data_IF_197757680267
#
_entry.id   IF_197757680267
#
_cell.length_a   1.000
_cell.length_b   1.000
_cell.length_c   1.000
_cell.angle_alpha   90.00
_cell.angle_beta   90.00
_cell.angle_gamma   90.00
#
_symmetry.space_group_name_H-M   'P 1'
#
loop_
_entity.id
_entity.type
_entity.pdbx_description
1 polymer ?
#
# COMPACT_ATOMS: atom_id res chain seq x y z
N UNK A 1 32.79 -10.22 0.80
CA UNK A 1 31.26 -10.01 0.46
C UNK A 1 30.56 -8.95 0.69
N UNK A 2 30.15 -8.47 -0.64
CA UNK A 2 29.62 -6.98 -0.35
C UNK A 2 28.37 -6.75 0.23
N UNK A 3 28.84 -5.65 1.48
CA UNK A 3 27.63 -5.71 2.43
C UNK A 3 26.47 -4.90 1.46
N UNK A 4 24.94 -5.82 1.75
CA UNK A 4 23.96 -5.28 0.97
C UNK A 4 23.94 -4.30 1.75
N UNK A 5 23.48 -3.16 0.73
CA UNK A 5 23.29 -1.82 1.06
C UNK A 5 21.47 -1.50 0.95
N UNK A 6 21.18 -1.55 2.66
CA UNK A 6 19.65 -1.57 2.97
C UNK A 6 19.17 -0.26 2.93
N UNK A 7 18.92 -0.09 2.01
CA UNK A 7 17.93 1.32 1.62
C UNK A 7 16.70 1.47 2.58
N UNK A 8 17.49 2.33 3.94
CA UNK A 8 16.42 2.39 5.31
C UNK A 8 15.19 3.88 5.38
N UNK A 9 14.46 3.89 4.05
CA UNK A 9 13.64 4.82 4.04
C UNK A 9 12.43 4.60 4.71
N UNK A 10 12.35 5.17 6.02
CA UNK A 10 11.32 4.86 6.88
C UNK A 10 9.85 5.47 5.89
N UNK A 11 10.23 7.03 5.61
CA UNK A 11 9.05 7.10 5.11
C UNK A 11 8.98 7.62 3.50
N UNK A 12 8.32 6.30 3.49
CA UNK A 12 7.54 6.12 1.93
C UNK A 12 6.75 6.96 1.48
N UNK A 13 5.33 6.95 2.34
CA UNK A 13 4.40 7.70 1.64
C UNK A 13 3.64 9.01 3.32
N UNK A 14 4.70 9.72 2.91
CA UNK A 14 4.61 10.89 4.30
C UNK A 14 3.03 11.64 4.65
N UNK A 15 1.91 11.46 3.69
CA UNK A 15 0.88 12.07 3.87
C UNK A 15 0.07 10.96 4.56
N UNK A 16 0.61 9.78 4.15
CA UNK A 16 -0.52 8.40 5.03
C UNK A 16 0.20 8.04 6.19
N UNK A 17 1.10 8.34 6.30
CA UNK A 17 1.60 7.94 7.58
C UNK A 17 1.50 9.14 8.90
N UNK A 18 1.58 10.19 8.44
CA UNK A 18 1.83 11.05 9.63
C UNK A 18 0.04 11.73 9.73
N UNK A 19 -0.80 11.25 8.79
CA UNK A 19 -2.30 11.62 8.68
C UNK A 19 -2.91 10.18 9.77
N UNK A 20 -2.73 8.99 9.37
CA UNK A 20 -2.91 7.96 10.51
C UNK A 20 -2.44 8.51 11.86
N UNK A 21 -1.12 8.15 12.00
CA UNK A 21 -0.32 8.80 13.14
C UNK A 21 -1.27 9.93 14.18
N UNK A 22 -1.60 10.85 13.23
CA UNK A 22 -2.19 11.58 13.85
C UNK A 22 -3.61 11.48 14.73
N UNK A 23 -4.44 10.84 13.56
CA UNK A 23 -5.84 10.71 13.96
C UNK A 23 -5.47 9.74 14.82
N UNK A 24 -4.60 8.69 15.09
CA UNK A 24 -4.30 7.41 16.22
C UNK A 24 -3.70 8.05 17.26
N UNK A 25 -3.50 9.45 17.65
CA UNK A 25 -2.72 10.42 18.89
C UNK A 25 -4.04 11.25 18.92
N UNK A 26 -4.73 11.20 17.89
CA UNK A 26 -5.53 12.60 18.48
C UNK A 26 -6.89 11.53 19.19
N UNK A 27 -6.88 10.64 19.02
CA UNK A 27 -8.20 9.69 19.64
C UNK A 27 -7.79 9.37 20.95
N UNK A 28 -6.04 8.57 20.98
CA UNK A 28 -5.87 8.44 22.38
C UNK A 28 -5.26 9.47 23.84
N UNK A 29 -5.29 10.84 22.74
CA UNK A 29 -5.53 12.02 23.59
C UNK A 29 -6.85 12.36 24.46
N UNK A 30 -7.94 12.31 23.09
CA UNK A 30 -8.88 12.36 23.91
C UNK A 30 -9.57 11.39 24.86
N UNK A 31 -9.50 9.98 24.65
CA UNK A 31 -10.11 9.01 25.87
C UNK A 31 -8.85 9.24 26.65
N UNK A 32 -7.67 9.45 26.54
CA UNK A 32 -6.80 9.65 28.11
C UNK A 32 -7.17 10.60 28.67
N UNK A 33 -7.62 11.58 28.46
CA UNK A 33 -7.78 13.19 29.02
C UNK A 33 -8.90 12.98 29.85
N UNK A 34 -9.64 11.40 30.47
CA UNK A 34 -10.80 10.62 31.38
C UNK A 34 -9.87 11.07 32.02
N UNK A 35 -8.69 10.24 32.44
CA UNK A 35 -8.13 9.71 33.73
C UNK A 35 -7.85 11.65 34.73
N UNK A 36 -7.05 12.52 33.83
CA UNK A 36 -6.78 13.91 34.56
C UNK A 36 -8.04 14.70 34.56
N UNK A 37 -8.92 14.06 34.62
CA UNK A 37 -10.45 15.04 34.74
C UNK A 37 -10.84 14.18 36.05
N UNK A 38 -10.93 12.82 35.96
CA UNK A 38 -11.56 12.30 37.33
C UNK A 38 -10.48 12.60 38.61
N UNK A 39 -8.84 12.59 38.23
CA UNK A 39 -8.15 12.92 39.47
C UNK A 39 -8.86 14.35 39.62
N UNK A 40 -8.55 15.39 38.79
CA UNK A 40 -8.71 16.91 39.07
C UNK A 40 -10.24 16.55 40.14
N UNK A 41 -11.14 16.04 39.71
CA UNK A 41 -12.50 15.95 39.94
C UNK A 41 -12.46 15.52 41.89
N UNK A 42 -11.43 14.17 41.77
CA UNK A 42 -11.49 13.47 42.99
C UNK A 42 -10.87 14.56 43.92
N UNK A 43 -9.92 15.06 43.49
CA UNK A 43 -8.91 15.82 44.39
C UNK A 43 -9.99 16.79 45.28
N UNK A 44 -10.66 17.99 44.09
CA UNK A 44 -11.63 19.12 44.53
C UNK A 44 -12.37 18.64 45.35
N UNK A 45 -13.65 17.27 45.35
CA UNK A 45 -14.13 16.74 46.38
C UNK A 45 -13.32 16.43 47.86
N UNK A 46 -12.26 15.79 47.53
CA UNK A 46 -11.62 15.89 48.90
C UNK A 46 -11.07 17.06 49.88
N UNK A 47 -10.57 18.52 48.84
CA UNK A 47 -10.07 19.59 49.15
C UNK A 47 -11.50 19.69 50.39
N UNK A 48 -12.85 20.05 49.55
CA UNK A 48 -14.07 20.02 50.42
C UNK A 48 -14.34 19.49 51.41
N UNK A 49 -14.04 18.13 51.09
CA UNK A 49 -14.36 16.95 52.52
C UNK A 49 -13.60 17.32 53.75
N UNK A 50 -11.97 17.59 53.59
CA UNK A 50 -11.34 17.94 54.64
C UNK A 50 -10.54 19.35 54.59
N UNK A 51 -11.14 20.38 55.14
CA UNK A 51 -10.37 21.64 55.32
C UNK A 51 -9.42 21.93 55.91
N UNK A 52 -8.74 21.04 56.86
CA UNK A 52 -7.16 20.91 57.56
C UNK A 52 -6.42 21.13 56.90
N UNK A 53 -6.69 20.31 55.61
CA UNK A 53 -5.86 19.29 54.80
C UNK A 53 -5.84 20.48 52.60
N UNK A 54 -6.63 21.62 53.21
CA UNK A 54 -6.86 21.91 51.60
C UNK A 54 -5.54 22.52 50.91
N UNK A 55 -4.56 23.05 51.68
CA UNK A 55 -3.52 24.15 51.54
C UNK A 55 -2.34 22.18 50.51
N UNK A 56 -2.41 21.48 51.81
CA UNK A 56 -1.76 20.27 51.10
C UNK A 56 -2.31 19.81 49.67
N UNK A 57 -3.62 19.50 50.18
CA UNK A 57 -4.03 18.94 48.45
C UNK A 57 -4.49 19.84 47.24
N UNK A 58 -4.37 21.13 47.46
CA UNK A 58 -4.33 21.82 46.00
C UNK A 58 -3.11 21.94 45.79
N UNK A 59 -1.49 22.03 46.83
CA UNK A 59 -0.47 21.78 46.56
C UNK A 59 0.15 20.38 45.53
N UNK A 60 -0.78 19.56 45.75
CA UNK A 60 -0.81 18.07 45.18
C UNK A 60 -1.27 18.23 43.84
N UNK A 61 -2.09 18.74 43.78
CA UNK A 61 -3.44 19.06 42.46
C UNK A 61 -1.98 19.75 41.41
N UNK A 62 -2.14 20.97 41.84
CA UNK A 62 -0.83 21.66 40.62
C UNK A 62 0.40 21.04 40.18
N UNK A 63 0.85 20.12 41.27
CA UNK A 63 2.36 19.22 40.96
C UNK A 63 1.72 17.61 40.45
N UNK A 64 0.59 17.33 40.20
CA UNK A 64 -0.20 16.15 39.69
C UNK A 64 -0.24 16.71 37.85
N UNK A 65 -1.22 18.06 38.03
CA UNK A 65 -1.24 18.41 36.57
C UNK A 65 -0.02 18.94 36.12
N UNK A 66 0.86 19.01 35.94
CA UNK A 66 2.17 19.20 35.37
C UNK A 66 2.73 17.65 35.13
N UNK A 67 2.71 16.62 36.15
CA UNK A 67 3.26 15.69 35.61
C UNK A 67 2.36 14.94 34.49
N UNK A 68 0.84 15.05 34.76
CA UNK A 68 0.15 14.58 34.07
C UNK A 68 0.09 15.03 32.63
N UNK A 69 0.25 16.40 32.86
CA UNK A 69 0.58 16.99 30.95
C UNK A 69 1.61 16.48 30.32
N UNK A 70 2.60 16.42 31.17
CA UNK A 70 4.24 15.86 30.70
C UNK A 70 3.82 14.15 30.02
N UNK A 71 3.51 13.38 31.09
CA UNK A 71 2.71 12.03 30.95
C UNK A 71 2.20 12.30 29.45
N UNK A 72 1.10 12.69 29.34
CA UNK A 72 0.36 12.86 27.84
C UNK A 72 1.17 13.39 26.99
N UNK A 73 1.80 14.45 26.89
CA UNK A 73 3.16 14.55 25.62
C UNK A 73 3.77 13.59 25.38
N UNK A 74 4.19 12.77 26.84
CA UNK A 74 5.48 12.26 26.50
C UNK A 74 4.97 10.94 25.90
N UNK A 75 3.64 11.06 26.05
CA UNK A 75 3.23 9.48 25.73
C UNK A 75 2.28 9.42 24.35
N UNK A 76 2.05 9.95 23.89
CA UNK A 76 1.53 10.82 22.47
C UNK A 76 2.59 11.24 21.56
N UNK A 77 4.01 11.41 22.26
CA UNK A 77 5.06 11.15 21.30
C UNK A 77 5.86 10.09 20.61
N UNK A 78 5.46 9.04 21.72
CA UNK A 78 6.20 7.71 21.76
C UNK A 78 5.16 6.87 20.69
N UNK A 79 3.40 7.16 21.22
CA UNK A 79 2.99 6.72 20.24
C UNK A 79 3.41 7.07 19.01
N UNK A 80 3.03 8.63 18.37
CA UNK A 80 3.08 8.94 17.11
C UNK A 80 4.42 7.96 16.38
N UNK A 81 5.10 8.15 16.92
CA UNK A 81 6.59 7.82 16.74
C UNK A 81 6.51 5.50 16.19
N UNK A 82 5.96 5.49 17.47
CA UNK A 82 5.38 4.21 17.01
C UNK A 82 4.56 3.89 15.12
N UNK A 83 3.61 4.73 15.85
CA UNK A 83 2.61 4.92 14.46
C UNK A 83 3.25 4.83 12.83
N UNK A 84 4.31 6.05 12.88
CA UNK A 84 5.26 6.14 11.77
C UNK A 84 5.87 4.82 11.69
N UNK A 85 6.32 4.16 12.43
CA UNK A 85 7.15 2.89 12.11
C UNK A 85 6.40 1.64 12.07
N UNK A 86 5.24 1.63 12.40
CA UNK A 86 4.11 0.87 12.20
C UNK A 86 3.24 1.01 10.48
N UNK A 87 3.29 2.30 10.10
CA UNK A 87 2.80 2.43 8.82
C UNK A 87 3.91 2.55 8.12
N UNK A 88 5.49 2.07 8.38
CA UNK A 88 6.13 2.01 7.11
C UNK A 88 6.23 0.61 6.73
N UNK A 89 5.71 -0.58 7.05
CA UNK A 89 5.43 -2.27 7.06
C UNK A 89 4.05 -2.02 6.10
N UNK A 90 3.05 -1.12 5.76
CA UNK A 90 1.80 -0.89 5.43
C UNK A 90 2.28 -0.46 3.71
N UNK A 91 3.24 1.05 4.25
CA UNK A 91 3.18 2.17 3.05
C UNK A 91 4.77 1.55 2.16
N UNK A 92 5.10 0.63 2.51
CA UNK A 92 5.99 -0.06 1.86
C UNK A 92 5.55 -0.84 0.72
N UNK A 93 4.97 -2.18 1.28
CA UNK A 93 4.21 -2.88 0.36
C UNK A 93 3.35 -2.20 -0.80
N UNK A 94 2.53 -0.71 -0.29
CA UNK A 94 1.58 -0.39 -1.45
C UNK A 94 2.39 0.61 -2.81
N UNK A 95 3.27 1.21 -2.01
CA UNK A 95 4.49 1.71 -2.99
C UNK A 95 4.75 0.65 -3.80
N UNK A 96 5.48 -0.51 -3.64
CA UNK A 96 6.01 -1.33 -4.68
C UNK A 96 4.58 -1.66 -5.51
N UNK A 97 3.75 -2.28 -5.34
CA UNK A 97 2.46 -2.39 -6.00
C UNK A 97 2.23 -1.57 -6.84
N UNK A 98 1.86 -0.30 -6.63
CA UNK A 98 1.30 1.09 -7.30
C UNK A 98 2.64 0.67 -8.68
N UNK A 99 4.04 0.68 -8.05
CA UNK A 99 4.67 0.80 -9.15
C UNK A 99 4.99 -0.45 -9.96
N UNK A 100 4.18 -1.86 -9.40
CA UNK A 100 4.76 -2.96 -10.20
C UNK A 100 3.54 -2.75 -11.56
N UNK A 101 2.29 -2.16 -10.75
CA UNK A 101 0.93 -2.38 -11.62
C UNK A 101 1.05 -1.36 -12.75
N UNK A 102 1.76 0.46 -12.33
CA UNK A 102 2.33 0.98 -13.19
C UNK A 102 3.01 0.76 -14.64
N UNK A 103 4.43 -0.38 -14.14
CA UNK A 103 4.97 -0.93 -15.25
C UNK A 103 4.19 -1.81 -16.08
N UNK A 104 3.23 -2.96 -15.52
CA UNK A 104 2.02 -3.70 -15.79
C UNK A 104 1.91 -3.44 -17.05
N UNK A 105 0.77 -1.81 -16.79
CA UNK A 105 0.04 -1.29 -17.55
C UNK A 105 0.91 -0.49 -18.70
N UNK A 106 2.24 -0.14 -18.61
CA UNK A 106 2.94 0.21 -19.55
C UNK A 106 3.57 -1.00 -20.34
N UNK A 107 3.46 -2.24 -20.14
CA UNK A 107 3.91 -3.22 -21.27
C UNK A 107 5.29 -3.75 -20.44
N UNK A 108 5.46 -3.26 -19.56
CA UNK A 108 7.06 -3.76 -18.71
C UNK A 108 6.80 -4.60 -17.66
N UNK A 109 6.67 -5.61 -17.81
CA UNK A 109 6.97 -7.06 -16.79
C UNK A 109 7.89 -7.26 -16.49
N UNK A 110 8.42 -6.32 -15.44
CA UNK A 110 9.78 -7.12 -14.58
C UNK A 110 9.72 -8.32 -13.32
N UNK A 111 9.60 -9.25 -14.08
CA UNK A 111 9.34 -10.45 -13.14
C UNK A 111 7.88 -10.27 -11.91
N UNK A 112 7.92 -11.37 -10.82
CA UNK A 112 6.81 -11.29 -9.80
C UNK A 112 6.88 -10.40 -8.92
N UNK A 113 5.71 -9.93 -8.31
CA UNK A 113 5.81 -8.57 -7.26
C UNK A 113 6.03 -9.62 -5.66
N UNK A 114 7.08 -8.89 -4.81
CA UNK A 114 7.17 -9.59 -3.93
C UNK A 114 7.28 -8.63 -2.65
N UNK A 115 6.69 -8.51 -1.43
CA UNK A 115 7.22 -7.70 -0.16
C UNK A 115 8.49 -7.73 0.50
N UNK A 116 8.77 -7.42 1.71
CA UNK A 116 9.77 -7.56 2.11
C UNK A 116 9.43 -8.56 3.46
N UNK A 117 10.16 -9.03 4.27
CA UNK A 117 9.73 -10.17 5.39
C UNK A 117 9.52 -9.15 6.27
N UNK A 118 8.30 -9.40 6.90
CA UNK A 118 7.17 -8.73 7.98
C UNK A 118 7.11 -7.81 7.65
N UNK A 119 6.65 -7.15 6.53
CA UNK A 119 5.48 -6.30 6.02
C UNK A 119 4.15 -6.74 5.32
N UNK A 120 3.33 -6.06 5.50
CA UNK A 120 1.69 -6.84 5.63
C UNK A 120 1.26 -6.68 4.24
N UNK A 121 0.34 -7.53 3.80
CA UNK A 121 0.06 -8.23 2.63
C UNK A 121 0.88 -9.03 1.51
N UNK A 122 1.56 -9.71 2.11
CA UNK A 122 2.13 -10.83 0.99
C UNK A 122 1.13 -11.56 0.39
N UNK A 123 0.03 -11.72 0.71
CA UNK A 123 -0.83 -12.64 -0.17
C UNK A 123 -1.95 -11.70 -1.45
N UNK A 124 -1.51 -10.37 -0.87
CA UNK A 124 -1.81 -9.39 -1.82
C UNK A 124 -1.23 -9.43 -3.02
N UNK A 125 0.57 -9.64 -2.87
CA UNK A 125 1.47 -9.94 -3.77
C UNK A 125 1.15 -11.36 -4.82
N UNK A 126 0.82 -12.37 -3.71
CA UNK A 126 0.77 -13.97 -4.51
C UNK A 126 -0.47 -13.67 -5.69
N UNK A 127 -1.64 -12.92 -5.27
CA UNK A 127 -2.92 -12.98 -6.05
C UNK A 127 -2.73 -12.11 -6.80
N UNK A 128 -1.79 -11.10 -7.19
CA UNK A 128 -1.39 -10.12 -8.21
C UNK A 128 -0.55 -11.01 -9.25
N UNK A 129 0.51 -11.80 -8.65
CA UNK A 129 1.56 -12.36 -9.09
C UNK A 129 0.63 -13.78 -10.17
N UNK A 130 -0.20 -14.66 -9.35
CA UNK A 130 -1.30 -15.52 -10.12
C UNK A 130 -2.36 -15.06 -11.13
N UNK A 131 -3.01 -13.68 -10.79
CA UNK A 131 -3.77 -12.76 -12.33
C UNK A 131 -2.58 -12.63 -13.31
N UNK A 132 -1.97 -12.06 -12.87
CA UNK A 132 -0.78 -11.58 -14.02
C UNK A 132 -0.23 -13.26 -15.14
N UNK A 133 0.04 -14.32 -14.05
CA UNK A 133 0.76 -15.33 -15.18
C UNK A 133 -0.89 -15.78 -15.44
N UNK A 134 -1.76 -16.32 -15.10
CA UNK A 134 -3.10 -16.26 -15.87
C UNK A 134 -3.48 -15.66 -16.90
N UNK A 135 -3.03 -13.90 -16.87
CA UNK A 135 -3.42 -13.45 -17.92
C UNK A 135 -2.29 -13.62 -19.10
N UNK A 136 -1.34 -13.81 -18.79
CA UNK A 136 -0.10 -14.44 -19.95
C UNK A 136 -0.35 -15.86 -20.38
N UNK A 137 -0.66 -16.68 -19.43
CA UNK A 137 -0.90 -18.26 -20.66
C UNK A 137 -2.02 -17.70 -21.47
N UNK A 138 -3.24 -17.16 -20.69
CA UNK A 138 -4.21 -16.87 -21.71
C UNK A 138 -3.74 -16.31 -23.26
N UNK A 139 -2.74 -15.34 -23.12
CA UNK A 139 -2.79 -14.49 -23.78
C UNK A 139 -1.29 -15.18 -25.23
N UNK A 140 -0.51 -16.23 -24.77
CA UNK A 140 -0.16 -17.30 -25.30
C UNK A 140 -0.68 -18.16 -25.76
N UNK A 141 -1.70 -18.69 -25.25
CA UNK A 141 -3.17 -19.83 -26.22
C UNK A 141 -3.59 -19.07 -27.40
N UNK A 142 -3.65 -17.26 -27.03
CA UNK A 142 -4.32 -17.11 -28.14
C UNK A 142 -3.71 -16.23 -28.95
N UNK A 143 -2.07 -16.36 -28.89
CA UNK A 143 -1.42 -16.23 -29.92
C UNK A 143 -0.80 -17.23 -31.00
N UNK A 144 -0.56 -18.53 -30.19
CA UNK A 144 -1.22 -19.36 -31.15
C UNK A 144 -2.22 -19.69 -31.86
N UNK A 145 -3.68 -19.43 -31.60
CA UNK A 145 -4.46 -19.12 -32.18
C UNK A 145 -4.51 -18.07 -33.96
N UNK A 146 -4.23 -17.44 -33.23
CA UNK A 146 -3.43 -16.14 -34.41
C UNK A 146 -2.73 -16.60 -35.43
N UNK A 147 -2.01 -16.80 -34.66
CA UNK A 147 -0.89 -17.27 -35.68
C UNK A 147 -1.90 -18.48 -36.78
N UNK A 148 -2.25 -19.58 -36.53
CA UNK A 148 -2.90 -20.52 -37.41
C UNK A 148 -3.72 -19.76 -38.11
N UNK A 149 -4.88 -18.64 -37.55
CA UNK A 149 -6.12 -18.19 -38.19
C UNK A 149 -4.89 -17.28 -39.29
N UNK A 150 -3.46 -16.39 -38.93
CA UNK A 150 -2.91 -15.90 -40.05
C UNK A 150 -1.98 -16.77 -41.97
N UNK A 151 -1.93 -17.95 -40.69
CA UNK A 151 -1.31 -18.72 -41.68
C UNK A 151 -2.80 -19.49 -42.82
N UNK A 152 -3.73 -19.88 -41.84
CA UNK A 152 -4.86 -20.32 -42.87
C UNK A 152 -5.26 -19.12 -44.00
N UNK A 153 -5.34 -17.54 -43.63
CA UNK A 153 -5.76 -16.64 -44.75
C UNK A 153 -4.23 -16.23 -45.26
N UNK A 154 -3.45 -16.56 -45.33
CA UNK A 154 -2.14 -16.60 -46.22
C UNK A 154 -2.88 -17.69 -47.43
N UNK A 155 -2.54 -18.69 -46.63
CA UNK A 155 -3.23 -20.05 -47.87
C UNK A 155 -4.26 -19.46 -49.07
N UNK A 156 -5.53 -19.36 -47.86
CA UNK A 156 -6.58 -18.88 -48.76
C UNK A 156 -6.34 -17.76 -49.45
N UNK A 157 -5.42 -17.09 -49.42
CA UNK A 157 -4.93 -15.57 -50.46
C UNK A 157 -4.86 -16.23 -51.66
N UNK A 158 -4.10 -17.40 -52.26
CA UNK A 158 -3.40 -17.44 -52.69
C UNK A 158 -4.33 -18.31 -53.83
N UNK A 159 -5.66 -18.59 -53.52
CA UNK A 159 -6.93 -19.33 -54.10
C UNK A 159 -7.97 -18.43 -54.76
N UNK A 160 -8.04 -17.24 -53.86
CA UNK A 160 -9.34 -16.28 -54.29
C UNK A 160 -8.85 -14.80 -55.40
N UNK A 161 -9.68 -14.46 -55.35
CA UNK A 161 -9.75 -13.35 -56.80
C UNK A 161 -9.29 -12.32 -55.79
N UNK A 162 -8.32 -11.45 -56.92
CA UNK A 162 -7.92 -10.26 -56.83
C UNK A 162 -7.96 -9.05 -55.29
N UNK A 163 -9.41 -8.69 -56.18
CA UNK A 163 -9.90 -7.38 -54.97
C UNK A 163 -10.32 -8.23 -53.68
N UNK A 164 -10.58 -9.70 -53.73
CA UNK A 164 -10.37 -10.57 -51.97
C UNK A 164 -9.00 -10.07 -51.63
N UNK A 165 -8.25 -10.56 -52.23
CA UNK A 165 -7.04 -10.52 -51.54
C UNK A 165 -5.92 -9.70 -50.73
N UNK A 166 -6.38 -8.32 -51.17
CA UNK A 166 -6.49 -6.96 -50.78
C UNK A 166 -7.27 -6.98 -49.08
N UNK A 167 -8.54 -7.21 -49.44
CA UNK A 167 -9.18 -7.84 -47.79
C UNK A 167 -8.76 -8.63 -46.86
N UNK A 168 -8.27 -9.83 -47.23
CA UNK A 168 -7.10 -11.11 -46.56
C UNK A 168 -6.04 -10.36 -46.16
N UNK A 169 -5.17 -9.30 -46.79
CA UNK A 169 -4.34 -9.01 -46.37
C UNK A 169 -4.20 -7.77 -45.44
N UNK A 170 -5.08 -6.99 -45.23
CA UNK A 170 -5.97 -6.12 -44.47
C UNK A 170 -5.95 -7.25 -42.90
N UNK A 171 -6.66 -8.42 -43.26
CA UNK A 171 -6.97 -9.03 -41.52
C UNK A 171 -6.01 -9.14 -41.21
N UNK A 172 -4.89 -9.99 -41.84
CA UNK A 172 -3.57 -10.41 -41.21
C UNK A 172 -2.86 -9.32 -41.07
N UNK A 173 -2.61 -8.61 -41.35
CA UNK A 173 -1.93 -7.43 -41.08
C UNK A 173 -2.15 -6.54 -39.56
N UNK A 174 -3.68 -6.83 -39.52
CA UNK A 174 -4.27 -6.61 -38.24
C UNK A 174 -3.97 -7.48 -36.83
N UNK A 175 -4.40 -9.18 -37.67
CA UNK A 175 -4.04 -10.26 -36.60
C UNK A 175 -2.50 -10.03 -36.22
N UNK A 176 -1.32 -9.79 -36.98
CA UNK A 176 -0.20 -9.44 -36.62
C UNK A 176 -0.25 -8.83 -35.73
N UNK A 177 -0.32 -6.95 -35.99
CA UNK A 177 -0.17 -6.57 -35.00
C UNK A 177 -1.09 -6.74 -33.36
N UNK A 178 -2.02 -7.61 -33.68
CA UNK A 178 -2.34 -8.47 -32.16
C UNK A 178 -1.42 -8.96 -31.49
N UNK A 179 -1.33 -9.97 -32.13
CA UNK A 179 0.01 -11.19 -32.05
C UNK A 179 0.70 -10.33 -31.22
N UNK A 180 1.68 -9.23 -32.20
CA UNK A 180 2.60 -8.33 -31.38
C UNK A 180 2.86 -7.90 -29.75
N UNK A 181 1.66 -6.84 -29.92
CA UNK A 181 0.85 -6.47 -28.79
C UNK A 181 0.64 -7.61 -27.37
N UNK A 182 0.44 -8.98 -27.90
CA UNK A 182 0.44 -9.80 -26.92
C UNK A 182 1.49 -10.47 -26.25
N UNK A 183 2.63 -10.81 -27.35
CA UNK A 183 3.95 -10.93 -26.95
C UNK A 183 4.67 -10.11 -25.85
N UNK A 184 4.09 -8.34 -26.26
CA UNK A 184 5.20 -7.58 -25.48
C UNK A 184 4.61 -7.60 -23.87
N UNK A 185 3.22 -8.16 -23.63
CA UNK A 185 2.73 -8.38 -22.54
C UNK A 185 2.85 -10.27 -21.58
N UNK A 186 3.57 -11.10 -22.69
CA UNK A 186 4.04 -12.37 -22.08
C UNK A 186 5.45 -12.27 -21.70
N UNK A 187 5.91 -11.30 -21.96
CA UNK A 187 7.51 -10.79 -21.50
C UNK A 187 8.54 -11.54 -22.97
#
# INVERSE_FOLDING_TARGET
>A
MPKAYKRSIFIVDPKFQIKFSLMICLVMLISSAFYPLVIYQLISNLTEKFPGSAGQLEEMKESLKMVLILWQLGFGLVTFIICILFTHKIAGPMYKLKKYLTNLRDGRIEGSLYFRGGDYFQDVADEVNETVSSFQEQFKEDTVYLSEASSYLKNLSQTVPDDKKIVIGEIVHKLEDIEERFEELIG
#
